data_IF_191423070600
#
_entry.id   IF_191423070600
#
_cell.length_a   1.000
_cell.length_b   1.000
_cell.length_c   1.000
_cell.angle_alpha   90.00
_cell.angle_beta   90.00
_cell.angle_gamma   90.00
#
_symmetry.space_group_name_H-M   'P 1'
#
loop_
_entity.id
_entity.type
_entity.pdbx_description
1 polymer ?
2 polymer ?
3 non-polymer ?
4 non-polymer ?
5 non-polymer ?
6 water ?
#
# COMPACT_ATOMS: atom_id res chain seq x y z
N UNK A 1 -0.59 -10.53 21.23
CA UNK A 1 0.09 -10.86 22.51
C UNK A 1 -0.04 -9.77 23.56
N UNK A 2 0.73 -8.70 23.39
CA UNK A 2 0.87 -7.63 24.37
C UNK A 2 -0.39 -6.76 24.58
N UNK A 3 -1.27 -6.72 23.57
CA UNK A 3 -2.53 -5.99 23.66
C UNK A 3 -3.73 -6.88 24.03
N UNK A 4 -3.47 -8.15 24.35
CA UNK A 4 -4.53 -9.09 24.71
C UNK A 4 -5.40 -8.70 25.90
N UNK A 5 -4.84 -7.93 26.84
CA UNK A 5 -5.55 -7.47 28.02
C UNK A 5 -6.34 -6.15 27.86
N UNK A 6 -6.17 -5.46 26.71
CA UNK A 6 -6.83 -4.18 26.49
C UNK A 6 -8.11 -4.32 25.69
N UNK A 7 -9.16 -3.60 26.11
CA UNK A 7 -10.43 -3.57 25.39
C UNK A 7 -10.24 -3.14 23.94
N UNK A 8 -11.00 -3.78 23.04
CA UNK A 8 -11.05 -3.39 21.61
C UNK A 8 -11.32 -1.89 21.47
N UNK A 9 -12.30 -1.36 22.21
CA UNK A 9 -12.68 0.04 22.09
C UNK A 9 -11.52 0.96 22.53
N UNK A 10 -10.84 0.57 23.60
CA UNK A 10 -9.65 1.26 24.09
C UNK A 10 -8.51 1.29 23.08
N UNK A 11 -8.28 0.16 22.38
CA UNK A 11 -7.26 0.07 21.34
C UNK A 11 -7.55 1.04 20.19
N UNK A 12 -8.82 1.11 19.77
CA UNK A 12 -9.23 2.04 18.72
C UNK A 12 -9.05 3.50 19.17
N UNK A 13 -9.48 3.80 20.39
CA UNK A 13 -9.34 5.14 20.97
C UNK A 13 -7.86 5.58 20.97
N UNK A 14 -7.00 4.68 21.45
CA UNK A 14 -5.55 4.93 21.52
C UNK A 14 -4.88 5.03 20.13
N UNK A 15 -5.36 4.26 19.15
CA UNK A 15 -4.87 4.40 17.77
C UNK A 15 -5.11 5.82 17.27
N UNK A 16 -6.30 6.35 17.58
CA UNK A 16 -6.66 7.71 17.16
C UNK A 16 -5.79 8.78 17.84
N UNK A 17 -5.49 8.59 19.13
CA UNK A 17 -4.57 9.45 19.85
C UNK A 17 -3.15 9.38 19.27
N UNK A 18 -2.69 8.16 18.99
CA UNK A 18 -1.36 7.95 18.41
C UNK A 18 -1.23 8.64 17.04
N UNK A 19 -2.29 8.58 16.23
CA UNK A 19 -2.34 9.33 14.97
C UNK A 19 -2.13 10.84 15.21
N UNK A 20 -2.86 11.41 16.17
CA UNK A 20 -2.76 12.84 16.49
C UNK A 20 -1.36 13.25 16.94
N UNK A 21 -0.69 12.34 17.67
CA UNK A 21 0.67 12.52 18.17
C UNK A 21 1.77 12.11 17.18
N UNK A 22 1.38 11.65 15.99
CA UNK A 22 2.30 11.16 14.95
C UNK A 22 3.20 10.01 15.45
N UNK A 23 2.61 9.14 16.28
CA UNK A 23 3.26 7.96 16.88
C UNK A 23 2.79 6.73 16.11
N UNK A 24 3.26 6.54 14.88
CA UNK A 24 2.66 5.56 13.93
C UNK A 24 3.03 4.12 14.33
N UNK A 25 4.21 3.90 14.94
CA UNK A 25 4.56 2.55 15.42
C UNK A 25 3.56 2.12 16.51
N UNK A 26 3.26 3.01 17.46
CA UNK A 26 2.24 2.75 18.48
C UNK A 26 0.87 2.51 17.85
N UNK A 27 0.51 3.36 16.88
CA UNK A 27 -0.77 3.29 16.19
C UNK A 27 -0.92 1.91 15.56
N UNK A 28 0.14 1.43 14.92
CA UNK A 28 0.10 0.14 14.22
C UNK A 28 -0.06 -1.02 15.21
N UNK A 29 0.64 -0.94 16.34
CA UNK A 29 0.54 -1.95 17.38
C UNK A 29 -0.87 -2.01 17.99
N UNK A 30 -1.48 -0.84 18.20
CA UNK A 30 -2.85 -0.75 18.70
C UNK A 30 -3.83 -1.39 17.69
N UNK A 31 -3.67 -1.06 16.40
CA UNK A 31 -4.56 -1.59 15.36
C UNK A 31 -4.39 -3.10 15.13
N UNK A 32 -3.15 -3.61 15.26
CA UNK A 32 -2.89 -5.05 15.21
C UNK A 32 -3.66 -5.72 16.34
N UNK A 33 -3.60 -5.13 17.55
CA UNK A 33 -4.33 -5.63 18.70
C UNK A 33 -5.83 -5.67 18.44
N UNK A 34 -6.36 -4.58 17.85
CA UNK A 34 -7.77 -4.50 17.50
C UNK A 34 -8.18 -5.59 16.53
N UNK A 35 -7.39 -5.77 15.46
CA UNK A 35 -7.70 -6.80 14.47
C UNK A 35 -7.74 -8.18 15.13
N UNK A 36 -6.78 -8.43 16.01
CA UNK A 36 -6.63 -9.75 16.64
C UNK A 36 -7.72 -10.08 17.67
N UNK A 37 -8.58 -9.10 17.99
CA UNK A 37 -9.80 -9.36 18.76
C UNK A 37 -10.78 -10.24 17.98
N UNK A 38 -10.66 -10.26 16.64
CA UNK A 38 -11.37 -11.23 15.81
C UNK A 38 -12.64 -10.74 15.16
N UNK A 39 -13.13 -9.56 15.55
CA UNK A 39 -14.29 -8.94 14.92
C UNK A 39 -13.88 -8.25 13.61
N UNK A 40 -14.81 -8.19 12.65
CA UNK A 40 -14.60 -7.44 11.41
C UNK A 40 -14.38 -5.95 11.76
N UNK A 41 -13.72 -5.21 10.86
CA UNK A 41 -13.45 -3.79 11.04
C UNK A 41 -14.47 -2.94 10.29
N UNK A 42 -14.86 -1.82 10.90
CA UNK A 42 -15.66 -0.80 10.22
C UNK A 42 -14.80 -0.07 9.19
N UNK A 43 -15.44 0.80 8.40
CA UNK A 43 -14.71 1.63 7.44
C UNK A 43 -13.66 2.52 8.11
N UNK A 44 -14.06 3.21 9.19
CA UNK A 44 -13.15 4.06 9.93
C UNK A 44 -11.96 3.26 10.49
N UNK A 45 -12.27 2.07 11.01
CA UNK A 45 -11.24 1.18 11.56
C UNK A 45 -10.25 0.68 10.49
N UNK A 46 -10.76 0.29 9.31
CA UNK A 46 -9.92 -0.08 8.14
C UNK A 46 -8.99 1.10 7.82
N UNK A 47 -9.54 2.33 7.81
CA UNK A 47 -8.74 3.52 7.55
C UNK A 47 -7.58 3.68 8.54
N UNK A 48 -7.85 3.47 9.84
CA UNK A 48 -6.81 3.54 10.87
C UNK A 48 -5.70 2.51 10.67
N UNK A 49 -6.08 1.27 10.36
CA UNK A 49 -5.13 0.20 10.07
C UNK A 49 -4.19 0.59 8.93
N UNK A 50 -4.80 1.07 7.84
CA UNK A 50 -4.07 1.48 6.65
C UNK A 50 -3.11 2.64 6.92
N UNK A 51 -3.59 3.69 7.59
CA UNK A 51 -2.79 4.87 7.90
C UNK A 51 -1.56 4.50 8.75
N UNK A 52 -1.80 3.67 9.77
CA UNK A 52 -0.74 3.27 10.69
C UNK A 52 0.40 2.56 9.96
N UNK A 53 0.08 1.47 9.25
CA UNK A 53 1.09 0.62 8.59
C UNK A 53 1.70 1.35 7.39
N UNK A 54 0.94 2.21 6.69
CA UNK A 54 1.49 2.94 5.55
C UNK A 54 2.58 3.90 6.01
N UNK A 55 2.37 4.54 7.15
CA UNK A 55 3.35 5.44 7.72
C UNK A 55 4.60 4.72 8.18
N UNK A 56 4.41 3.56 8.83
CA UNK A 56 5.56 2.78 9.31
C UNK A 56 6.40 2.27 8.14
N UNK A 57 5.75 1.59 7.18
CA UNK A 57 6.47 1.06 6.02
C UNK A 57 7.03 2.18 5.14
N UNK A 58 6.34 3.33 5.09
CA UNK A 58 6.81 4.48 4.32
C UNK A 58 8.17 4.99 4.80
N UNK A 59 8.33 5.05 6.12
CA UNK A 59 9.58 5.42 6.76
C UNK A 59 10.68 4.44 6.40
N UNK A 60 10.36 3.14 6.45
CA UNK A 60 11.29 2.07 6.17
C UNK A 60 11.75 2.11 4.70
N UNK A 61 10.79 2.29 3.79
CA UNK A 61 11.05 2.37 2.31
C UNK A 61 11.99 3.55 2.05
N UNK A 62 11.75 4.69 2.68
CA UNK A 62 12.61 5.86 2.48
C UNK A 62 14.02 5.60 2.95
N UNK A 63 14.15 5.00 4.14
CA UNK A 63 15.46 4.65 4.70
C UNK A 63 16.19 3.63 3.83
N UNK A 64 15.48 2.57 3.42
CA UNK A 64 16.04 1.55 2.55
C UNK A 64 16.60 2.13 1.24
N UNK A 65 15.86 3.07 0.62
CA UNK A 65 16.30 3.72 -0.64
C UNK A 65 17.59 4.52 -0.40
N UNK A 66 17.68 5.26 0.71
CA UNK A 66 18.89 6.01 1.05
C UNK A 66 20.09 5.06 1.14
N UNK A 67 19.92 3.96 1.89
CA UNK A 67 20.99 3.00 2.12
C UNK A 67 21.38 2.20 0.88
N UNK A 68 20.38 1.83 0.07
CA UNK A 68 20.64 1.09 -1.15
C UNK A 68 21.47 1.93 -2.13
N UNK A 69 21.17 3.23 -2.19
CA UNK A 69 21.91 4.19 -3.02
C UNK A 69 23.38 4.33 -2.60
N UNK A 70 23.61 4.46 -1.29
CA UNK A 70 24.97 4.50 -0.74
C UNK A 70 25.72 3.21 -1.10
N UNK A 71 25.03 2.07 -0.97
CA UNK A 71 25.59 0.74 -1.23
C UNK A 71 25.99 0.57 -2.70
N UNK A 72 25.08 0.94 -3.60
CA UNK A 72 25.32 0.90 -5.05
C UNK A 72 26.52 1.76 -5.44
N UNK A 73 26.61 2.96 -4.85
CA UNK A 73 27.75 3.86 -5.06
C UNK A 73 29.09 3.20 -4.66
N UNK A 74 29.09 2.50 -3.52
CA UNK A 74 30.31 1.85 -3.00
C UNK A 74 30.80 0.67 -3.86
N UNK A 75 29.87 0.04 -4.60
CA UNK A 75 30.16 -1.09 -5.48
C UNK A 75 30.41 -0.69 -6.96
N UNK A 76 30.85 0.55 -7.17
CA UNK A 76 31.25 1.05 -8.50
C UNK A 76 32.76 1.05 -8.63
N UNK A 77 33.24 0.91 -9.88
CA UNK A 77 34.66 0.87 -10.19
C UNK A 77 35.32 2.21 -9.80
N UNK A 78 36.38 2.13 -8.99
CA UNK A 78 37.10 3.30 -8.50
C UNK A 78 36.73 3.72 -7.09
N UNK A 79 35.69 3.09 -6.53
CA UNK A 79 35.24 3.35 -5.16
C UNK A 79 36.09 2.59 -4.16
N UNK A 80 36.42 3.25 -3.04
CA UNK A 80 37.31 2.70 -2.01
C UNK A 80 36.55 1.69 -1.12
N UNK A 81 37.22 0.60 -0.77
CA UNK A 81 36.69 -0.46 0.11
C UNK A 81 36.50 0.08 1.52
N UNK A 82 35.29 -0.08 2.07
CA UNK A 82 34.96 0.36 3.43
C UNK A 82 34.44 -0.74 4.36
N UNK A 83 34.48 -1.99 3.88
CA UNK A 83 34.09 -3.15 4.66
C UNK A 83 32.59 -3.45 4.59
N UNK A 84 32.08 -4.35 5.44
CA UNK A 84 30.72 -4.87 5.33
C UNK A 84 29.58 -4.01 5.90
N UNK A 85 29.90 -2.84 6.49
CA UNK A 85 28.93 -2.09 7.31
C UNK A 85 27.71 -1.57 6.52
N UNK A 86 27.92 -1.05 5.31
CA UNK A 86 26.81 -0.52 4.50
C UNK A 86 25.83 -1.64 4.18
N UNK A 87 26.35 -2.78 3.70
CA UNK A 87 25.51 -3.97 3.36
C UNK A 87 24.81 -4.47 4.63
N UNK A 88 25.55 -4.62 5.74
CA UNK A 88 24.96 -5.10 6.99
C UNK A 88 23.76 -4.25 7.44
N UNK A 89 23.91 -2.91 7.37
CA UNK A 89 22.87 -1.97 7.88
C UNK A 89 21.70 -1.92 6.89
N UNK A 90 21.95 -1.88 5.58
CA UNK A 90 20.87 -1.98 4.55
C UNK A 90 20.09 -3.28 4.79
N UNK A 91 20.77 -4.39 5.06
CA UNK A 91 20.13 -5.68 5.37
C UNK A 91 19.28 -5.62 6.65
N UNK A 92 19.74 -4.88 7.66
CA UNK A 92 18.99 -4.75 8.91
C UNK A 92 17.65 -4.06 8.64
N UNK A 93 17.71 -2.91 7.95
CA UNK A 93 16.53 -2.12 7.62
C UNK A 93 15.59 -2.94 6.74
N UNK A 94 16.15 -3.59 5.72
CA UNK A 94 15.40 -4.47 4.82
C UNK A 94 14.62 -5.56 5.56
N UNK A 95 15.28 -6.22 6.51
CA UNK A 95 14.67 -7.30 7.28
C UNK A 95 13.48 -6.75 8.11
N UNK A 96 13.64 -5.55 8.66
CA UNK A 96 12.58 -4.91 9.45
C UNK A 96 11.39 -4.56 8.58
N UNK A 97 11.68 -4.03 7.39
CA UNK A 97 10.65 -3.72 6.38
C UNK A 97 9.85 -4.98 5.98
N UNK A 98 10.56 -6.08 5.72
CA UNK A 98 9.93 -7.33 5.33
C UNK A 98 9.06 -7.86 6.47
N UNK A 99 9.53 -7.65 7.71
CA UNK A 99 8.78 -8.06 8.89
C UNK A 99 7.44 -7.35 9.00
N UNK A 100 7.46 -6.03 8.77
CA UNK A 100 6.24 -5.22 8.78
C UNK A 100 5.28 -5.69 7.68
N UNK A 101 5.80 -5.91 6.47
CA UNK A 101 4.98 -6.39 5.36
C UNK A 101 4.35 -7.75 5.68
N UNK A 102 5.15 -8.68 6.22
CA UNK A 102 4.65 -10.00 6.61
C UNK A 102 3.55 -9.93 7.69
N UNK A 103 3.72 -8.98 8.63
CA UNK A 103 2.72 -8.75 9.70
C UNK A 103 1.38 -8.34 9.10
N UNK A 104 1.40 -7.34 8.22
CA UNK A 104 0.19 -6.87 7.54
C UNK A 104 -0.45 -8.01 6.72
N UNK A 105 0.36 -8.72 5.92
CA UNK A 105 -0.13 -9.82 5.10
C UNK A 105 -0.75 -10.91 5.98
N UNK A 106 -0.18 -11.11 7.17
CA UNK A 106 -0.68 -12.05 8.15
C UNK A 106 -2.05 -11.69 8.68
N UNK A 107 -2.27 -10.40 8.97
CA UNK A 107 -3.56 -9.90 9.43
C UNK A 107 -4.63 -10.08 8.34
N UNK A 108 -4.28 -9.80 7.08
CA UNK A 108 -5.21 -9.92 5.97
C UNK A 108 -5.61 -11.39 5.75
N UNK A 109 -4.65 -12.30 5.93
CA UNK A 109 -4.86 -13.75 5.76
C UNK A 109 -5.52 -14.43 6.98
N UNK A 110 -5.51 -13.74 8.12
CA UNK A 110 -5.99 -14.30 9.40
C UNK A 110 -6.72 -13.25 10.25
N UNK A 111 -7.97 -12.90 9.89
CA UNK A 111 -8.76 -13.52 8.85
C UNK A 111 -9.57 -12.46 8.09
N UNK A 112 -8.97 -11.28 7.87
CA UNK A 112 -9.71 -10.12 7.38
C UNK A 112 -10.36 -10.35 6.01
N UNK A 113 -9.59 -10.89 5.07
CA UNK A 113 -10.08 -11.05 3.69
C UNK A 113 -11.20 -12.08 3.63
N UNK A 114 -11.02 -13.24 4.28
CA UNK A 114 -11.99 -14.32 4.18
C UNK A 114 -13.34 -13.96 4.80
N UNK A 115 -13.32 -13.08 5.83
CA UNK A 115 -14.55 -12.66 6.52
C UNK A 115 -15.22 -11.44 5.85
N UNK A 116 -14.52 -10.82 4.88
CA UNK A 116 -15.03 -9.65 4.15
C UNK A 116 -15.91 -10.04 2.95
N UNK A 117 -17.22 -9.87 3.11
CA UNK A 117 -18.22 -10.20 2.09
C UNK A 117 -18.66 -9.03 1.22
N UNK A 118 -18.67 -7.82 1.79
CA UNK A 118 -19.08 -6.64 1.05
C UNK A 118 -17.97 -6.18 0.13
N UNK A 119 -18.34 -5.68 -1.06
CA UNK A 119 -17.37 -5.27 -2.07
C UNK A 119 -16.39 -4.24 -1.54
N UNK A 120 -16.91 -3.25 -0.79
CA UNK A 120 -16.13 -2.14 -0.30
C UNK A 120 -15.02 -2.61 0.64
N UNK A 121 -15.34 -3.53 1.54
CA UNK A 121 -14.34 -4.11 2.45
C UNK A 121 -13.37 -5.05 1.75
N UNK A 122 -13.89 -5.95 0.91
CA UNK A 122 -13.06 -6.98 0.23
C UNK A 122 -12.07 -6.29 -0.72
N UNK A 123 -12.53 -5.32 -1.51
CA UNK A 123 -11.64 -4.60 -2.43
C UNK A 123 -10.56 -3.84 -1.65
N UNK A 124 -10.95 -3.20 -0.53
CA UNK A 124 -10.00 -2.45 0.30
C UNK A 124 -8.86 -3.36 0.75
N UNK A 125 -9.20 -4.56 1.24
CA UNK A 125 -8.22 -5.53 1.80
C UNK A 125 -7.38 -6.14 0.67
N UNK A 126 -7.98 -6.46 -0.48
CA UNK A 126 -7.21 -7.04 -1.56
C UNK A 126 -6.22 -6.03 -2.15
N UNK A 127 -6.64 -4.77 -2.23
CA UNK A 127 -5.72 -3.68 -2.59
C UNK A 127 -4.53 -3.62 -1.63
N UNK A 128 -4.82 -3.70 -0.33
CA UNK A 128 -3.77 -3.71 0.70
C UNK A 128 -2.80 -4.86 0.49
N UNK A 129 -3.34 -6.05 0.23
CA UNK A 129 -2.56 -7.24 -0.03
C UNK A 129 -1.60 -7.00 -1.21
N UNK A 130 -2.14 -6.45 -2.31
CA UNK A 130 -1.32 -6.08 -3.46
C UNK A 130 -0.21 -5.10 -3.12
N UNK A 131 -0.54 -4.05 -2.36
CA UNK A 131 0.40 -3.02 -1.94
C UNK A 131 1.58 -3.60 -1.14
N UNK A 132 1.30 -4.45 -0.15
CA UNK A 132 2.36 -4.96 0.76
C UNK A 132 3.20 -6.02 0.06
N UNK A 133 2.64 -6.79 -0.88
CA UNK A 133 3.47 -7.63 -1.80
C UNK A 133 4.32 -6.72 -2.70
N UNK A 134 3.79 -5.57 -3.14
CA UNK A 134 4.55 -4.61 -3.99
C UNK A 134 5.74 -4.06 -3.20
N UNK A 135 5.56 -3.74 -1.93
CA UNK A 135 6.66 -3.22 -1.06
C UNK A 135 7.70 -4.33 -0.86
N UNK A 136 7.27 -5.59 -0.70
CA UNK A 136 8.23 -6.71 -0.66
C UNK A 136 8.99 -6.83 -1.97
N UNK A 137 8.30 -6.60 -3.11
CA UNK A 137 8.91 -6.70 -4.43
C UNK A 137 10.01 -5.65 -4.64
N UNK A 138 9.82 -4.47 -4.06
CA UNK A 138 10.75 -3.35 -4.19
C UNK A 138 12.17 -3.73 -3.69
N UNK A 139 12.25 -4.65 -2.73
CA UNK A 139 13.53 -5.05 -2.12
C UNK A 139 13.96 -6.49 -2.44
N UNK A 140 13.15 -7.21 -3.23
CA UNK A 140 13.39 -8.62 -3.57
C UNK A 140 14.34 -8.77 -4.76
N UNK A 141 15.06 -9.90 -4.80
CA UNK A 141 15.91 -10.27 -5.92
C UNK A 141 15.63 -11.69 -6.43
N UNK A 142 16.00 -11.95 -7.68
CA UNK A 142 16.02 -13.29 -8.27
C UNK A 142 14.67 -13.94 -8.50
N UNK A 143 14.60 -15.25 -8.21
CA UNK A 143 13.38 -16.05 -8.37
C UNK A 143 12.34 -15.72 -7.30
N UNK A 144 12.82 -15.42 -6.09
CA UNK A 144 11.96 -14.93 -5.01
C UNK A 144 11.15 -13.71 -5.49
N UNK A 145 11.82 -12.81 -6.20
CA UNK A 145 11.19 -11.63 -6.79
C UNK A 145 10.01 -12.02 -7.70
N UNK A 146 10.22 -13.03 -8.55
CA UNK A 146 9.18 -13.46 -9.50
C UNK A 146 7.88 -13.87 -8.80
N UNK A 147 7.98 -14.70 -7.75
CA UNK A 147 6.80 -15.21 -7.01
C UNK A 147 6.14 -14.05 -6.25
N UNK A 148 6.93 -13.12 -5.71
CA UNK A 148 6.39 -11.97 -4.98
C UNK A 148 5.60 -11.05 -5.93
N UNK A 149 6.18 -10.79 -7.11
CA UNK A 149 5.52 -10.01 -8.16
C UNK A 149 4.20 -10.67 -8.58
N UNK A 150 4.22 -11.99 -8.76
CA UNK A 150 3.01 -12.72 -9.13
C UNK A 150 1.92 -12.60 -8.06
N UNK A 151 2.32 -12.68 -6.78
CA UNK A 151 1.39 -12.52 -5.66
C UNK A 151 0.73 -11.14 -5.62
N UNK A 152 1.51 -10.09 -5.86
CA UNK A 152 0.97 -8.73 -5.94
C UNK A 152 -0.04 -8.62 -7.08
N UNK A 153 0.37 -9.08 -8.27
CA UNK A 153 -0.47 -9.03 -9.50
C UNK A 153 -1.80 -9.74 -9.22
N UNK A 154 -1.76 -10.91 -8.58
CA UNK A 154 -2.94 -11.73 -8.35
C UNK A 154 -3.92 -11.04 -7.42
N UNK A 155 -3.40 -10.41 -6.35
CA UNK A 155 -4.22 -9.68 -5.40
C UNK A 155 -4.90 -8.48 -6.06
N UNK A 156 -4.09 -7.66 -6.76
CA UNK A 156 -4.61 -6.46 -7.48
C UNK A 156 -5.68 -6.90 -8.48
N UNK A 157 -5.44 -8.00 -9.20
CA UNK A 157 -6.35 -8.44 -10.25
C UNK A 157 -7.73 -8.85 -9.70
N UNK A 158 -7.73 -9.60 -8.59
CA UNK A 158 -8.98 -9.98 -7.94
C UNK A 158 -9.73 -8.73 -7.47
N UNK A 159 -9.00 -7.78 -6.87
CA UNK A 159 -9.60 -6.51 -6.46
C UNK A 159 -10.21 -5.76 -7.63
N UNK A 160 -9.49 -5.72 -8.76
CA UNK A 160 -9.95 -5.03 -9.97
C UNK A 160 -11.25 -5.66 -10.48
N UNK A 161 -11.29 -6.99 -10.52
CA UNK A 161 -12.45 -7.71 -11.04
C UNK A 161 -13.71 -7.39 -10.23
N UNK A 162 -13.59 -7.42 -8.89
CA UNK A 162 -14.69 -7.09 -8.00
C UNK A 162 -15.12 -5.63 -8.17
N UNK A 163 -14.15 -4.70 -8.19
CA UNK A 163 -14.44 -3.27 -8.22
C UNK A 163 -15.17 -2.88 -9.52
N UNK A 164 -14.80 -3.53 -10.62
CA UNK A 164 -15.43 -3.24 -11.91
C UNK A 164 -16.89 -3.70 -11.96
N UNK A 165 -17.17 -4.83 -11.31
CA UNK A 165 -18.52 -5.38 -11.22
C UNK A 165 -19.42 -4.65 -10.23
N UNK A 166 -18.84 -4.23 -9.09
CA UNK A 166 -19.61 -3.81 -7.91
C UNK A 166 -19.59 -2.33 -7.52
N UNK A 167 -18.64 -1.56 -8.07
CA UNK A 167 -18.49 -0.14 -7.71
C UNK A 167 -18.58 0.77 -8.94
N UNK A 168 -19.07 2.01 -8.78
CA UNK A 168 -19.04 2.97 -9.89
C UNK A 168 -17.62 3.41 -10.20
N UNK A 169 -17.35 3.93 -11.42
CA UNK A 169 -16.01 4.32 -11.83
C UNK A 169 -15.38 5.46 -11.01
N UNK A 170 -16.20 6.23 -10.28
CA UNK A 170 -15.70 7.33 -9.45
C UNK A 170 -15.44 6.93 -8.00
N UNK A 171 -15.79 5.70 -7.62
CA UNK A 171 -15.59 5.26 -6.24
C UNK A 171 -14.12 5.40 -5.86
N UNK A 172 -13.77 6.11 -4.76
CA UNK A 172 -12.36 6.39 -4.44
C UNK A 172 -11.50 5.14 -4.17
N UNK A 173 -12.10 4.07 -3.65
CA UNK A 173 -11.35 2.83 -3.44
C UNK A 173 -10.99 2.26 -4.81
N UNK A 174 -11.97 2.21 -5.73
CA UNK A 174 -11.75 1.74 -7.12
C UNK A 174 -10.66 2.60 -7.77
N UNK A 175 -10.71 3.92 -7.60
CA UNK A 175 -9.72 4.83 -8.19
C UNK A 175 -8.32 4.62 -7.61
N UNK A 176 -8.24 4.50 -6.28
CA UNK A 176 -6.97 4.28 -5.60
C UNK A 176 -6.32 2.94 -5.94
N UNK A 177 -7.16 1.91 -6.10
CA UNK A 177 -6.73 0.60 -6.53
C UNK A 177 -6.12 0.66 -7.93
N UNK A 178 -6.83 1.29 -8.87
CA UNK A 178 -6.34 1.45 -10.23
C UNK A 178 -5.04 2.26 -10.29
N UNK A 179 -4.96 3.34 -9.50
CA UNK A 179 -3.73 4.12 -9.37
C UNK A 179 -2.56 3.22 -8.95
N UNK A 180 -2.75 2.48 -7.87
CA UNK A 180 -1.69 1.62 -7.33
C UNK A 180 -1.30 0.46 -8.26
N UNK A 181 -2.29 -0.12 -8.95
CA UNK A 181 -2.03 -1.21 -9.90
C UNK A 181 -1.23 -0.65 -11.09
N UNK A 182 -1.56 0.58 -11.53
CA UNK A 182 -0.78 1.25 -12.57
C UNK A 182 0.67 1.48 -12.14
N UNK A 183 0.87 1.85 -10.87
CA UNK A 183 2.21 2.02 -10.30
C UNK A 183 2.96 0.68 -10.31
N UNK A 184 2.26 -0.39 -9.92
CA UNK A 184 2.79 -1.76 -10.01
C UNK A 184 3.30 -2.06 -11.43
N UNK A 185 2.46 -1.83 -12.45
CA UNK A 185 2.83 -2.12 -13.82
C UNK A 185 4.10 -1.35 -14.25
N UNK A 186 4.18 -0.06 -13.89
CA UNK A 186 5.26 0.85 -14.34
C UNK A 186 6.56 0.56 -13.57
N UNK A 187 6.47 0.51 -12.24
CA UNK A 187 7.64 0.48 -11.37
C UNK A 187 8.17 -0.93 -11.05
N UNK A 188 7.29 -1.93 -11.08
CA UNK A 188 7.61 -3.29 -10.62
C UNK A 188 7.64 -4.31 -11.74
N UNK A 189 6.61 -4.30 -12.61
CA UNK A 189 6.40 -5.33 -13.60
C UNK A 189 7.01 -5.07 -14.98
N UNK A 190 7.71 -3.94 -15.14
CA UNK A 190 8.31 -3.56 -16.43
C UNK A 190 7.26 -3.56 -17.56
N UNK A 191 6.06 -3.05 -17.24
CA UNK A 191 4.98 -2.93 -18.21
C UNK A 191 4.46 -1.49 -18.29
N UNK A 192 5.28 -0.51 -18.75
CA UNK A 192 4.84 0.89 -18.79
C UNK A 192 3.63 1.14 -19.70
N UNK A 193 3.48 0.41 -20.80
CA UNK A 193 2.31 0.61 -21.67
C UNK A 193 1.00 0.19 -20.99
N UNK A 194 1.05 -0.91 -20.23
CA UNK A 194 -0.10 -1.34 -19.44
C UNK A 194 -0.43 -0.28 -18.38
N UNK A 195 0.60 0.27 -17.74
CA UNK A 195 0.44 1.33 -16.73
C UNK A 195 -0.29 2.54 -17.30
N UNK A 196 0.19 3.02 -18.45
CA UNK A 196 -0.39 4.17 -19.14
C UNK A 196 -1.84 3.91 -19.56
N UNK A 197 -2.09 2.74 -20.16
CA UNK A 197 -3.43 2.37 -20.63
C UNK A 197 -4.43 2.33 -19.48
N UNK A 198 -4.02 1.73 -18.35
CA UNK A 198 -4.85 1.67 -17.17
C UNK A 198 -5.17 3.06 -16.62
N UNK A 199 -4.15 3.91 -16.49
CA UNK A 199 -4.34 5.26 -15.94
C UNK A 199 -5.31 6.06 -16.81
N UNK A 200 -5.10 5.99 -18.13
CA UNK A 200 -5.93 6.70 -19.11
C UNK A 200 -7.39 6.26 -19.09
N UNK A 201 -7.62 4.95 -19.16
CA UNK A 201 -8.98 4.40 -19.17
C UNK A 201 -9.70 4.72 -17.85
N UNK A 202 -8.98 4.56 -16.74
CA UNK A 202 -9.52 4.86 -15.41
C UNK A 202 -9.93 6.32 -15.30
N UNK A 203 -9.05 7.22 -15.76
CA UNK A 203 -9.30 8.65 -15.73
C UNK A 203 -10.55 8.99 -16.53
N UNK A 204 -10.59 8.53 -17.78
CA UNK A 204 -11.70 8.85 -18.70
C UNK A 204 -13.07 8.32 -18.22
N UNK A 205 -13.09 7.11 -17.65
CA UNK A 205 -14.33 6.53 -17.14
C UNK A 205 -14.85 7.28 -15.91
N UNK A 206 -13.93 7.76 -15.07
CA UNK A 206 -14.28 8.55 -13.90
C UNK A 206 -14.85 9.91 -14.35
N UNK A 207 -14.15 10.54 -15.30
CA UNK A 207 -14.56 11.83 -15.88
C UNK A 207 -16.04 11.79 -16.27
N UNK A 208 -16.44 10.70 -16.94
CA UNK A 208 -17.79 10.53 -17.48
C UNK A 208 -18.87 10.36 -16.42
N UNK A 209 -18.46 9.99 -15.20
CA UNK A 209 -19.36 9.72 -14.08
C UNK A 209 -19.39 10.84 -13.00
N UNK A 210 -18.56 11.89 -13.17
CA UNK A 210 -18.46 12.97 -12.18
C UNK A 210 -19.78 13.73 -11.96
N UNK A 211 -20.61 13.80 -13.01
CA UNK A 211 -21.89 14.52 -12.94
C UNK A 211 -22.86 13.95 -11.88
N UNK A 212 -22.65 12.68 -11.48
CA UNK A 212 -23.50 11.99 -10.51
C UNK A 212 -23.18 12.31 -9.05
N UNK A 213 -22.05 12.98 -8.81
CA UNK A 213 -21.47 13.13 -7.47
C UNK A 213 -21.88 14.43 -6.77
N UNK A 214 -21.99 14.36 -5.43
CA UNK A 214 -22.12 15.53 -4.57
C UNK A 214 -20.75 16.20 -4.44
N UNK A 215 -20.72 17.37 -3.81
CA UNK A 215 -19.49 18.19 -3.72
C UNK A 215 -18.34 17.48 -2.97
N UNK A 216 -18.64 16.80 -1.86
CA UNK A 216 -17.63 16.08 -1.08
C UNK A 216 -17.02 14.88 -1.84
N UNK A 217 -17.89 14.08 -2.47
CA UNK A 217 -17.48 12.93 -3.27
C UNK A 217 -16.68 13.38 -4.50
N UNK A 218 -17.14 14.45 -5.14
CA UNK A 218 -16.47 15.11 -6.29
C UNK A 218 -15.03 15.48 -5.91
N UNK A 219 -14.83 16.10 -4.74
CA UNK A 219 -13.50 16.52 -4.30
C UNK A 219 -12.51 15.36 -4.13
N UNK A 220 -13.00 14.25 -3.57
CA UNK A 220 -12.16 13.07 -3.36
C UNK A 220 -11.79 12.40 -4.68
N UNK A 221 -12.79 12.21 -5.55
CA UNK A 221 -12.59 11.56 -6.85
C UNK A 221 -11.61 12.36 -7.72
N UNK A 222 -11.83 13.68 -7.81
CA UNK A 222 -11.00 14.52 -8.66
C UNK A 222 -9.55 14.60 -8.21
N UNK A 223 -9.34 14.58 -6.88
CA UNK A 223 -8.00 14.53 -6.30
C UNK A 223 -7.25 13.31 -6.84
N UNK A 224 -7.86 12.14 -6.72
CA UNK A 224 -7.22 10.89 -7.19
C UNK A 224 -7.04 10.89 -8.70
N UNK A 225 -8.02 11.45 -9.44
CA UNK A 225 -7.92 11.59 -10.88
C UNK A 225 -6.71 12.44 -11.28
N UNK A 226 -6.42 13.49 -10.50
CA UNK A 226 -5.26 14.34 -10.74
C UNK A 226 -3.94 13.59 -10.55
N UNK A 227 -3.91 12.64 -9.60
CA UNK A 227 -2.75 11.77 -9.41
C UNK A 227 -2.50 10.86 -10.62
N UNK A 228 -3.57 10.28 -11.19
CA UNK A 228 -3.47 9.54 -12.44
C UNK A 228 -2.84 10.43 -13.51
N UNK A 229 -3.35 11.66 -13.64
CA UNK A 229 -2.85 12.67 -14.62
C UNK A 229 -1.37 13.00 -14.35
N UNK A 230 -1.00 13.19 -13.09
CA UNK A 230 0.40 13.46 -12.71
C UNK A 230 1.32 12.34 -13.21
N UNK A 231 0.91 11.08 -13.00
CA UNK A 231 1.69 9.94 -13.47
C UNK A 231 1.76 9.89 -15.00
N UNK A 232 0.63 10.09 -15.68
CA UNK A 232 0.61 10.10 -17.14
C UNK A 232 1.59 11.14 -17.71
N UNK A 233 1.66 12.30 -17.05
CA UNK A 233 2.59 13.38 -17.41
C UNK A 233 4.06 12.98 -17.18
N UNK A 234 4.31 12.27 -16.08
CA UNK A 234 5.64 11.73 -15.75
C UNK A 234 6.05 10.66 -16.76
N UNK A 235 5.09 9.83 -17.18
CA UNK A 235 5.34 8.65 -17.99
C UNK A 235 5.37 8.89 -19.51
N UNK A 236 4.89 10.07 -19.93
CA UNK A 236 4.78 10.44 -21.34
C UNK A 236 5.38 11.82 -21.60
N UNK B 1 12.35 10.76 -10.64
CA UNK B 1 11.11 10.84 -9.79
C UNK B 1 10.29 9.55 -9.90
N UNK B 2 9.92 8.98 -8.75
CA UNK B 2 9.07 7.77 -8.67
C UNK B 2 7.60 8.15 -8.92
N UNK B 3 6.82 7.21 -9.44
CA UNK B 3 5.39 7.40 -9.67
C UNK B 3 4.69 7.61 -8.34
N UNK B 4 3.58 8.34 -8.37
CA UNK B 4 2.78 8.61 -7.18
C UNK B 4 1.73 7.53 -7.00
N UNK B 6 -1.50 6.03 -4.07
CA UNK B 6 -2.59 6.62 -3.32
C UNK B 6 -2.04 7.20 -2.03
N UNK B 7 -2.37 8.46 -1.66
CA UNK B 7 -1.87 9.05 -0.42
C UNK B 7 -2.56 8.46 0.82
N UNK B 8 -2.03 8.76 2.00
CA UNK B 8 -2.63 8.36 3.27
C UNK B 8 -4.05 8.89 3.40
N UNK B 9 -4.94 8.06 3.97
CA UNK B 9 -6.32 8.43 4.26
C UNK B 9 -6.37 9.80 4.94
#
# INVERSE_FOLDING_TARGET
GAMGSMERASLIQKAKLAEQAERYEDMAAFMKGAVEKGEELSCEERNLLSVAYKNVVGGQRAAWRVLSSIEQKSNEEGSEEKGPEVREYREKVETELQGVCDTVLGLLDSHLIKEAGDAESRVFYLKMKGDYYRYLAEVATGDDKKRIIDSARSAYQEAMDISKKEMPPTNPIRLGLALNFSVFHYEIANSPEEAISLAKTTFDEAMADLHTLSEDSYKDSTLIMQLLRDNLTLWT
QRSTXTPNV
#
